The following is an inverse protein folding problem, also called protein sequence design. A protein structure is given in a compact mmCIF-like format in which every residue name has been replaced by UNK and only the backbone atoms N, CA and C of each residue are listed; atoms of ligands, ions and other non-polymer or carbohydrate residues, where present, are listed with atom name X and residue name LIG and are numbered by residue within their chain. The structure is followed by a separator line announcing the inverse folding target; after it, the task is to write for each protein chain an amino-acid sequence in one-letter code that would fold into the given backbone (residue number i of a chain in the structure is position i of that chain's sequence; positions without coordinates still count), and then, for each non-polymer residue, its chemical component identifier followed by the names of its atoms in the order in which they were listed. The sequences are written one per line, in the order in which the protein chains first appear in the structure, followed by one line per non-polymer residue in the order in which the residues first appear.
data_IF_981481019418
#
_entry.id   IF_981481019418
#
_cell.length_a   1.000
_cell.length_b   1.000
_cell.length_c   1.000
_cell.angle_alpha   90.00
_cell.angle_beta   90.00
_cell.angle_gamma   90.00
#
_symmetry.space_group_name_H-M   'P 1'
#
loop_
_entity.id
_entity.type
_entity.pdbx_description
1 polymer ?
#
# COMPACT_ATOMS: atom_id res chain seq x y z
N UNK A 1 -16.95 -5.27 -0.21
CA UNK A 1 -15.49 -4.89 -0.53
C UNK A 1 -14.82 -6.20 0.37
N UNK A 2 -13.72 -6.76 0.12
CA UNK A 2 -12.75 -7.40 0.71
C UNK A 2 -11.61 -6.77 1.27
N UNK A 3 -11.80 -6.76 2.24
CA UNK A 3 -10.15 -6.18 2.84
C UNK A 3 -9.45 -7.01 3.90
N UNK A 4 -8.29 -6.99 4.35
CA UNK A 4 -7.54 -7.50 5.30
C UNK A 4 -6.86 -6.60 6.38
N UNK A 5 -6.79 -6.73 7.69
CA UNK A 5 -6.78 -6.17 8.43
C UNK A 5 -5.78 -6.87 9.46
N UNK A 6 -5.00 -6.21 10.69
CA UNK A 6 -4.47 -6.98 11.66
C UNK A 6 -4.59 -6.09 12.89
N UNK A 7 -6.09 -4.63 12.79
CA UNK A 7 -6.42 -4.07 14.01
C UNK A 7 -7.24 -5.11 14.71
N UNK A 8 -7.24 -5.11 16.07
CA UNK A 8 -7.77 -5.63 17.68
C UNK A 8 -9.13 -5.61 17.17
N UNK A 9 -9.68 -6.92 16.58
CA UNK A 9 -11.14 -7.02 16.71
C UNK A 9 -11.74 -6.98 18.02
N UNK A 10 -12.91 -7.01 18.34
CA UNK A 10 -13.94 -6.55 19.50
C UNK A 10 -13.98 -8.36 19.94
N UNK A 11 -14.50 -8.80 19.60
CA UNK A 11 -14.32 -10.17 19.18
C UNK A 11 -13.58 -11.29 19.82
N UNK A 12 -11.97 -10.51 19.48
CA UNK A 12 -10.91 -11.26 19.49
C UNK A 12 -10.60 -12.57 17.74
N UNK A 13 -9.46 -12.86 18.39
CA UNK A 13 -9.15 -14.18 17.47
C UNK A 13 -9.55 -15.41 17.56
N UNK A 14 -10.19 -15.55 16.28
CA UNK A 14 -10.67 -17.11 16.06
C UNK A 14 -9.47 -18.07 17.22
N UNK A 15 -10.18 -19.31 17.41
CA UNK A 15 -9.30 -20.21 17.96
C UNK A 15 -9.32 -20.99 16.57
N UNK A 16 -7.84 -21.50 16.49
CA UNK A 16 -7.41 -22.20 15.32
C UNK A 16 -7.78 -23.74 15.92
N UNK A 17 -8.80 -24.18 15.54
CA UNK A 17 -8.76 -25.76 15.68
C UNK A 17 -8.62 -26.48 15.02
N UNK A 18 -7.58 -26.78 14.85
CA UNK A 18 -6.69 -27.69 13.72
C UNK A 18 -6.81 -26.87 12.20
N UNK A 19 -7.29 -28.26 11.24
CA UNK A 19 -7.10 -28.17 9.66
C UNK A 19 -8.38 -27.16 9.47
N UNK A 20 -9.72 -27.13 10.35
CA UNK A 20 -10.73 -27.05 10.24
C UNK A 20 -10.51 -25.76 9.30
N UNK A 21 -11.72 -25.34 7.98
CA UNK A 21 -12.12 -23.73 7.80
C UNK A 21 -12.27 -23.17 8.42
N UNK A 22 -12.07 -21.78 8.84
CA UNK A 22 -12.90 -20.84 9.62
C UNK A 22 -14.81 -20.99 9.41
N UNK A 23 -15.49 -20.86 9.92
CA UNK A 23 -16.59 -20.67 9.68
C UNK A 23 -16.93 -18.84 9.81
N UNK A 24 -17.58 -18.41 8.73
CA UNK A 24 -17.95 -16.79 8.41
C UNK A 24 -18.39 -16.45 10.17
N UNK A 25 -17.84 -15.44 10.57
CA UNK A 25 -18.15 -14.84 11.76
C UNK A 25 -18.54 -13.33 11.60
N UNK A 26 -19.35 -12.64 12.37
CA UNK A 26 -19.21 -11.06 12.18
C UNK A 26 -18.51 -10.56 13.45
N UNK A 27 -17.58 -9.59 12.94
CA UNK A 27 -16.69 -8.76 13.76
C UNK A 27 -16.93 -7.43 13.66
N UNK A 28 -16.35 -6.64 14.51
CA UNK A 28 -16.41 -5.24 14.86
C UNK A 28 -14.69 -4.92 15.26
N UNK A 29 -14.23 -3.93 14.56
CA UNK A 29 -13.18 -3.09 14.94
C UNK A 29 -13.17 -2.45 16.85
N UNK A 30 -12.12 -3.12 17.23
CA UNK A 30 -12.14 -2.20 18.77
C UNK A 30 -11.28 -0.76 18.38
N UNK A 31 -11.98 0.20 17.77
CA UNK A 31 -10.97 1.72 17.74
C UNK A 31 -10.99 2.11 18.87
N UNK A 32 -10.68 1.86 19.71
CA UNK A 32 -9.74 2.60 21.40
C UNK A 32 -8.86 1.86 21.27
N UNK A 33 -8.81 0.19 20.52
CA UNK A 33 -7.29 -0.03 21.39
C UNK A 33 -6.42 -0.05 19.67
N UNK A 34 -5.40 0.54 19.90
CA UNK A 34 -4.15 0.64 18.54
C UNK A 34 -3.08 0.05 18.40
N UNK A 35 -3.05 -0.88 19.27
CA UNK A 35 -1.88 -1.94 18.88
C UNK A 35 -2.17 -3.15 17.67
N UNK A 36 -1.01 -3.58 16.96
CA UNK A 36 -1.26 -3.87 15.96
C UNK A 36 -0.99 -5.74 16.76
N UNK A 37 -2.34 -6.57 16.22
CA UNK A 37 -2.36 -8.19 16.37
C UNK A 37 -1.30 -8.73 15.78
N UNK A 38 -0.91 -10.19 16.27
CA UNK A 38 0.22 -10.93 15.63
C UNK A 38 -1.13 -11.83 14.81
N UNK A 39 -2.46 -11.63 15.08
CA UNK A 39 -3.29 -11.96 14.04
C UNK A 39 -3.68 -11.21 12.75
N UNK A 40 -3.49 -12.04 11.72
CA UNK A 40 -4.70 -11.58 10.30
C UNK A 40 -5.97 -11.95 10.31
N UNK A 41 -6.64 -10.81 9.96
CA UNK A 41 -8.14 -10.98 9.44
C UNK A 41 -8.57 -10.87 8.40
N UNK A 42 -8.93 -11.40 7.51
CA UNK A 42 -9.24 -11.63 6.34
C UNK A 42 -10.93 -11.52 6.12
N UNK A 43 -11.35 -10.34 6.16
CA UNK A 43 -12.97 -10.04 6.20
C UNK A 43 -13.74 -9.69 4.68
N UNK A 44 -14.48 -9.50 5.12
CA UNK A 44 -15.66 -8.79 3.86
C UNK A 44 -16.41 -7.38 4.06
N UNK A 45 -16.78 -6.53 4.26
CA UNK A 45 -17.29 -5.40 4.44
C UNK A 45 -18.82 -5.47 2.93
N UNK A 46 -19.48 -5.64 4.25
CA UNK A 46 -20.93 -5.87 3.17
C UNK A 46 -21.90 -4.60 3.25
N UNK A 47 -21.42 -3.71 3.84
CA UNK A 47 -21.96 -2.41 4.28
C UNK A 47 -20.93 -1.52 5.53
N UNK A 48 -21.53 0.06 5.41
CA UNK A 48 -20.66 0.36 6.56
C UNK A 48 -20.96 -0.12 7.86
N UNK A 49 -19.96 -0.63 8.50
CA UNK A 49 -20.06 -1.04 9.81
C UNK A 49 -20.10 -2.32 9.90
N UNK A 50 -20.43 -2.88 8.75
CA UNK A 50 -21.03 -4.43 8.61
C UNK A 50 -19.56 -5.35 8.16
N UNK A 51 -19.45 -5.97 8.88
CA UNK A 51 -18.01 -6.78 8.49
C UNK A 51 -18.47 -8.44 9.03
N UNK A 52 -17.99 -9.56 8.11
CA UNK A 52 -17.55 -10.60 8.17
C UNK A 52 -16.41 -11.26 8.25
N UNK A 53 -15.83 -11.84 8.94
CA UNK A 53 -14.61 -12.34 9.03
C UNK A 53 -14.81 -13.63 8.07
N UNK A 54 -14.37 -14.02 7.25
CA UNK A 54 -14.84 -15.10 6.27
C UNK A 54 -12.84 -16.09 6.33
N UNK A 55 -11.85 -15.46 6.54
CA UNK A 55 -10.54 -16.72 7.25
C UNK A 55 -9.78 -16.46 5.63
N UNK A 56 -8.89 -17.08 5.48
CA UNK A 56 -7.73 -16.79 4.55
C UNK A 56 -8.17 -17.31 3.40
N UNK A 57 -8.17 -18.94 3.56
CA UNK A 57 -8.39 -19.81 2.76
C UNK A 57 -9.82 -19.41 1.46
N UNK A 58 -10.82 -18.95 2.15
CA UNK A 58 -12.41 -18.64 1.65
C UNK A 58 -11.82 -16.99 0.95
N UNK A 59 -11.03 -16.12 1.53
CA UNK A 59 -10.61 -14.97 0.98
C UNK A 59 -9.84 -14.87 -0.79
N UNK A 60 -8.53 -15.75 0.10
CA UNK A 60 -7.91 -15.77 -1.67
C UNK A 60 -8.60 -16.41 -2.60
N UNK A 61 -9.18 -17.75 -2.44
CA UNK A 61 -10.38 -18.30 -3.47
C UNK A 61 -11.06 -17.43 -3.84
N UNK A 62 -11.64 -16.51 -3.15
CA UNK A 62 -12.87 -15.49 -3.80
C UNK A 62 -12.37 -14.71 -4.24
N UNK A 63 -10.84 -13.96 -3.96
CA UNK A 63 -10.42 -13.18 -5.18
C UNK A 63 -9.92 -13.71 -6.27
N UNK A 64 -9.12 -15.13 -6.39
CA UNK A 64 -8.78 -15.78 -7.63
C UNK A 64 -10.26 -16.08 -8.55
N UNK A 65 -10.94 -15.97 -8.02
CA UNK A 65 -12.76 -16.90 -8.84
C UNK A 65 -13.58 -15.27 -9.70
N UNK A 66 -12.79 -13.76 -8.99
CA UNK A 66 -13.37 -12.62 -9.50
C UNK A 66 -12.96 -12.76 -10.50
N UNK A 67 -14.12 -11.99 -11.35
CA UNK A 67 -14.14 -11.80 -12.69
C UNK A 67 -13.35 -10.62 -13.12
N UNK A 68 -12.47 -10.23 -12.34
CA UNK A 68 -11.18 -9.18 -12.52
C UNK A 68 -9.43 -9.32 -13.06
N UNK A 69 -9.13 -8.57 -13.63
CA UNK A 69 -7.87 -9.13 -14.39
C UNK A 69 -6.79 -8.90 -13.29
N UNK A 70 -6.86 -7.68 -12.53
CA UNK A 70 -5.48 -7.32 -11.57
C UNK A 70 -6.64 -6.75 -10.26
N UNK A 71 -5.23 -7.26 -9.07
CA UNK A 71 -6.19 -6.56 -7.57
C UNK A 71 -4.89 -5.65 -7.44
N UNK A 72 -5.70 -4.98 -6.75
CA UNK A 72 -5.01 -3.56 -6.50
C UNK A 72 -5.02 -3.47 -4.90
N UNK A 73 -3.65 -3.69 -4.06
CA UNK A 73 -3.43 -3.25 -2.68
C UNK A 73 -3.74 -1.95 -2.16
N UNK A 74 -4.23 -1.69 -1.48
CA UNK A 74 -4.27 -0.48 -0.62
C UNK A 74 -3.91 -0.56 0.84
N UNK A 75 -2.66 0.26 0.84
CA UNK A 75 -2.25 0.45 2.58
C UNK A 75 -2.25 1.89 2.81
N UNK A 76 -3.32 2.29 3.64
CA UNK A 76 -3.41 3.29 4.28
C UNK A 76 -2.32 4.12 5.04
N UNK A 77 -2.13 5.66 5.15
CA UNK A 77 -1.22 6.55 6.08
C UNK A 77 -2.11 6.45 7.37
N UNK A 78 -1.06 7.47 8.05
CA UNK A 78 -1.47 7.71 9.34
C UNK A 78 -2.53 8.37 9.52
N UNK A 79 -3.11 7.92 10.80
CA UNK A 79 -4.84 8.75 11.50
C UNK A 79 -5.74 8.80 10.98
N UNK A 80 -5.83 7.26 9.96
CA UNK A 80 -6.94 7.17 9.35
C UNK A 80 -7.78 5.92 9.78
N UNK A 81 -8.84 5.92 10.25
CA UNK A 81 -9.55 5.59 10.53
C UNK A 81 -10.53 4.41 9.52
N UNK A 82 -11.22 3.13 9.68
CA UNK A 82 -11.65 2.23 8.68
C UNK A 82 -12.90 3.04 7.95
N UNK A 83 -14.12 3.04 8.61
CA UNK A 83 -14.93 3.77 7.81
C UNK A 83 -15.32 5.31 7.22
N UNK A 84 -14.37 6.41 8.55
CA UNK A 84 -13.88 7.79 7.66
C UNK A 84 -13.34 8.16 6.52
N UNK A 85 -12.43 7.22 6.74
CA UNK A 85 -11.01 7.63 5.49
C UNK A 85 -10.08 6.55 4.79
N UNK A 86 -10.53 4.90 5.37
CA UNK A 86 -10.26 3.90 4.60
C UNK A 86 -11.15 3.15 3.56
N UNK A 87 -12.12 3.15 3.97
CA UNK A 87 -13.46 2.58 2.90
C UNK A 87 -13.53 3.72 1.94
N UNK A 88 -13.75 4.71 2.37
CA UNK A 88 -14.24 5.43 1.41
C UNK A 88 -12.94 5.74 0.02
N UNK A 89 -11.69 6.12 0.92
CA UNK A 89 -10.60 5.92 -0.07
C UNK A 89 -10.49 4.71 -1.13
N UNK A 90 -10.98 3.70 -0.79
CA UNK A 90 -10.91 2.42 -1.34
C UNK A 90 -11.86 2.32 -2.41
N UNK A 91 -12.86 3.05 -2.11
CA UNK A 91 -14.04 3.16 -2.86
C UNK A 91 -13.99 3.83 -3.95
N UNK A 92 -13.30 5.11 -3.57
CA UNK A 92 -12.87 6.33 -4.63
C UNK A 92 -11.96 5.37 -5.91
N UNK A 93 -10.75 4.59 -4.89
CA UNK A 93 -9.64 4.02 -6.02
C UNK A 93 -10.42 3.18 -7.18
N UNK A 94 -11.57 2.38 -6.49
CA UNK A 94 -12.11 1.25 -7.12
C UNK A 94 -13.30 1.89 -8.15
N UNK A 95 -13.51 3.44 -7.92
CA UNK A 95 -14.46 3.98 -8.98
C UNK A 95 -14.01 4.39 -9.64
N UNK A 96 -12.93 4.77 -9.72
CA UNK A 96 -11.79 5.29 -10.79
C UNK A 96 -11.59 4.45 -11.61
N UNK A 97 -10.82 3.05 -11.26
CA UNK A 97 -10.71 2.22 -11.64
C UNK A 97 -11.61 1.63 -12.95
N UNK A 98 -12.69 1.58 -12.41
CA UNK A 98 -13.77 1.43 -13.15
C UNK A 98 -14.32 2.01 -14.11
N UNK A 99 -13.85 3.72 -14.01
CA UNK A 99 -14.25 4.38 -14.92
C UNK A 99 -13.06 4.36 -15.97
N UNK A 100 -11.81 3.73 -15.77
CA UNK A 100 -11.03 3.52 -16.79
C UNK A 100 -11.41 2.38 -17.33
N UNK A 101 -11.42 1.33 -16.72
CA UNK A 101 -11.89 -0.09 -17.51
C UNK A 101 -13.05 -0.70 -16.51
N UNK A 102 -14.28 -0.83 -16.65
CA UNK A 102 -15.25 -1.25 -15.75
C UNK A 102 -14.60 -2.88 -15.56
N UNK A 103 -14.65 -3.62 -14.61
CA UNK A 103 -14.29 -5.36 -14.26
C UNK A 103 -12.93 -5.60 -14.38
N UNK A 104 -11.58 -4.00 -14.46
CA UNK A 104 -10.83 -4.67 -14.70
C UNK A 104 -9.75 -4.84 -13.61
N UNK A 105 -10.38 -4.41 -12.54
CA UNK A 105 -9.36 -3.86 -10.93
C UNK A 105 -10.45 -4.93 -9.86
N UNK A 106 -10.33 -5.07 -8.69
CA UNK A 106 -10.41 -4.97 -7.10
C UNK A 106 -9.63 -4.43 -6.95
N UNK A 107 -9.72 -3.61 -5.70
CA UNK A 107 -9.12 -2.49 -4.47
C UNK A 107 -9.72 -3.27 -3.25
N UNK A 108 -8.38 -3.43 -2.59
CA UNK A 108 -8.50 -4.07 -1.45
C UNK A 108 -7.83 -3.60 -0.41
N UNK A 109 -8.23 -2.86 0.23
CA UNK A 109 -7.60 -2.34 1.23
C UNK A 109 -6.87 -3.25 2.60
N UNK A 110 -5.48 -2.73 2.77
CA UNK A 110 -5.10 -3.42 4.08
C UNK A 110 -4.95 -2.63 5.24
N UNK A 111 -5.74 -2.97 6.30
CA UNK A 111 -5.60 -1.94 7.59
C UNK A 111 -5.24 -2.51 8.65
N UNK A 112 -3.87 -1.48 8.76
CA UNK A 112 -2.81 -1.45 9.99
C UNK A 112 -3.68 -0.30 11.39
N UNK A 113 -3.84 -0.47 12.37
CA UNK A 113 -4.29 0.34 13.32
C UNK A 113 -3.44 1.36 13.71
N UNK A 114 -3.81 2.35 13.73
CA UNK A 114 -3.69 4.03 13.70
C UNK A 114 -4.73 4.46 14.05
N UNK A 115 -4.45 5.68 15.05
CA UNK A 115 -5.64 6.74 15.48
C UNK A 115 -5.33 8.30 15.47
N UNK A 116 -6.04 9.02 15.82
CA UNK A 116 -5.80 10.13 16.24
C UNK A 116 -6.50 10.54 17.82
N UNK A 117 -6.38 10.04 18.55
CA UNK A 117 -7.16 10.50 19.85
C UNK A 117 -6.68 10.92 21.14
N UNK A 118 -4.92 11.08 21.04
CA UNK A 118 -4.53 11.78 21.70
C UNK A 118 -3.77 12.66 21.75
N UNK A 119 -3.51 13.35 20.31
CA UNK A 119 -3.11 14.10 20.07
C UNK A 119 -1.81 14.41 19.40
N UNK A 120 -1.44 15.22 17.92
CA UNK A 120 -0.95 14.58 16.72
C UNK A 120 0.88 14.14 16.79
N UNK A 121 1.44 14.68 17.79
CA UNK A 121 2.82 14.31 18.15
C UNK A 121 2.54 12.54 18.42
N UNK A 122 1.80 12.62 20.04
CA UNK A 122 2.02 11.24 20.52
C UNK A 122 1.41 9.96 19.58
N UNK A 123 0.51 10.29 18.73
CA UNK A 123 -0.34 9.72 18.07
C UNK A 123 0.42 8.92 16.99
N UNK A 124 1.76 10.26 16.14
CA UNK A 124 2.34 9.81 15.40
C UNK A 124 3.40 8.62 15.70
N UNK A 125 3.94 8.95 16.66
CA UNK A 125 4.70 7.74 17.66
C UNK A 125 4.51 6.01 17.57
N UNK A 126 3.10 6.40 17.96
CA UNK A 126 2.40 5.36 18.65
C UNK A 126 2.36 4.59 17.44
N UNK A 127 1.61 5.30 16.11
CA UNK A 127 1.56 4.67 14.65
C UNK A 127 2.37 4.06 14.24
N UNK A 128 4.00 4.99 14.79
CA UNK A 128 5.26 3.74 13.82
C UNK A 128 5.30 2.73 15.08
N UNK A 129 4.86 2.73 15.76
CA UNK A 129 5.74 1.32 16.44
C UNK A 129 4.37 0.10 16.08
N UNK A 130 2.98 0.61 15.79
CA UNK A 130 2.13 -0.01 15.40
C UNK A 130 2.76 -0.10 13.87
N UNK A 131 2.94 0.66 13.24
CA UNK A 131 3.67 0.35 11.17
C UNK A 131 4.53 -0.78 11.81
N UNK A 132 5.79 -1.50 12.47
CA UNK A 132 6.46 -2.19 12.59
C UNK A 132 6.51 -3.35 12.88
N UNK A 133 5.16 -3.58 14.10
CA UNK A 133 4.53 -4.37 14.41
C UNK A 133 3.82 -5.29 13.28
N UNK A 134 2.98 -4.52 12.84
CA UNK A 134 2.07 -4.83 11.60
C UNK A 134 3.54 -5.42 10.38
N UNK A 135 4.72 -5.07 10.16
CA UNK A 135 5.30 -5.52 9.31
C UNK A 135 5.19 -7.13 9.61
N UNK A 136 5.93 -7.69 11.09
CA UNK A 136 6.10 -9.06 10.89
C UNK A 136 4.21 -9.95 11.20
N UNK A 137 2.96 -9.44 11.03
CA UNK A 137 1.77 -10.13 10.87
C UNK A 137 1.53 -10.54 9.19
N UNK A 138 2.04 -8.86 8.56
CA UNK A 138 1.65 -9.26 7.51
C UNK A 138 3.10 -10.17 6.31
N UNK A 139 3.92 -10.18 7.12
CA UNK A 139 5.00 -10.83 6.50
C UNK A 139 4.07 -12.83 6.83
N UNK A 140 3.64 -12.71 7.75
CA UNK A 140 3.41 -14.27 7.86
C UNK A 140 2.15 -14.43 6.94
N UNK A 141 1.65 -13.45 6.81
CA UNK A 141 0.00 -13.55 5.52
C UNK A 141 0.95 -13.78 4.41
N UNK A 142 1.87 -12.85 3.78
CA UNK A 142 2.96 -13.15 2.72
C UNK A 142 3.49 -14.25 2.10
N UNK A 143 4.18 -15.34 3.18
CA UNK A 143 4.13 -16.43 3.77
C UNK A 143 2.95 -17.16 3.77
N UNK A 144 1.72 -17.66 3.64
CA UNK A 144 0.62 -17.99 3.94
C UNK A 144 0.07 -17.74 2.30
N UNK A 145 0.46 -16.53 1.93
CA UNK A 145 -0.34 -16.25 0.33
C UNK A 145 0.57 -17.01 -0.53
N UNK A 146 2.01 -17.17 -0.62
CA UNK A 146 2.69 -17.54 -1.30
C UNK A 146 2.27 -19.34 -1.40
N UNK A 147 2.62 -20.03 -0.10
CA UNK A 147 1.87 -21.45 0.04
C UNK A 147 0.69 -21.78 -0.88
N UNK A 148 -0.50 -20.84 -0.56
CA UNK A 148 -1.31 -21.15 -1.34
C UNK A 148 -1.65 -20.88 -2.56
N UNK A 149 -0.63 -19.90 -2.83
CA UNK A 149 -0.50 -19.44 -4.56
C UNK A 149 -0.19 -21.08 -5.59
N UNK A 150 1.04 -21.86 -4.07
CA UNK A 150 1.86 -22.82 -4.98
C UNK A 150 0.98 -23.67 -5.09
N UNK A 151 -0.09 -24.23 -4.14
CA UNK A 151 -1.36 -25.23 -3.96
C UNK A 151 -2.35 -25.18 -5.24
N UNK A 152 -2.69 -23.69 -5.05
CA UNK A 152 -4.08 -23.33 -5.94
C UNK A 152 -4.08 -22.71 -7.18
N UNK A 153 -2.63 -22.81 -7.68
CA UNK A 153 -2.52 -22.59 -9.09
C UNK A 153 -1.45 -23.26 -9.93
N UNK A 154 -2.52 -23.93 -10.26
CA UNK A 154 -2.01 -25.54 -11.06
C UNK A 154 -2.13 -25.28 -12.75
N UNK A 155 -1.81 -25.81 -13.70
CA UNK A 155 -1.59 -25.92 -15.17
C UNK A 155 -3.30 -25.37 -15.81
N UNK A 156 -4.21 -26.54 -15.19
CA UNK A 156 -5.23 -26.65 -15.56
C UNK A 156 -6.37 -25.44 -15.09
N UNK A 157 -6.02 -24.73 -13.62
CA UNK A 157 -6.31 -23.29 -12.79
C UNK A 157 -5.42 -22.57 -12.68
N UNK A 158 -4.63 -21.93 -13.64
CA UNK A 158 -3.58 -20.95 -13.13
C UNK A 158 -4.38 -19.54 -12.52
N UNK A 159 -4.07 -19.12 -11.74
CA UNK A 159 -3.69 -18.01 -10.92
C UNK A 159 -3.30 -16.69 -11.57
N UNK A 160 -3.97 -16.61 -12.93
CA UNK A 160 -3.45 -15.60 -14.05
C UNK A 160 -2.87 -14.13 -13.41
N UNK A 161 -3.98 -13.76 -12.30
CA UNK A 161 -4.35 -12.23 -11.32
C UNK A 161 -2.74 -11.59 -10.79
N UNK A 162 -2.59 -10.31 -11.77
CA UNK A 162 -1.46 -9.60 -11.32
C UNK A 162 -1.81 -8.69 -9.95
N UNK A 163 -0.85 -8.54 -9.84
CA UNK A 163 -0.99 -7.29 -8.16
C UNK A 163 -0.05 -6.59 -8.27
N UNK A 164 -0.36 -5.06 -7.58
CA UNK A 164 -0.61 -3.93 -7.73
C UNK A 164 -0.24 -3.77 -6.57
N UNK A 165 0.19 -2.94 -5.50
CA UNK A 165 0.16 -2.06 -4.09
C UNK A 165 0.49 -0.68 -4.32
N UNK A 166 -0.37 0.06 -4.07
CA UNK A 166 -0.12 1.54 -3.58
C UNK A 166 0.39 1.40 -2.05
N UNK A 167 0.78 2.15 -1.36
CA UNK A 167 1.49 2.39 0.31
C UNK A 167 1.43 3.70 0.10
N UNK A 168 0.48 4.50 0.42
CA UNK A 168 0.75 6.14 1.20
C UNK A 168 0.96 6.68 2.31
N UNK A 169 1.79 7.14 2.31
CA UNK A 169 2.54 7.99 3.31
C UNK A 169 2.89 6.79 4.24
N UNK A 170 2.94 6.67 6.01
CA UNK A 170 3.37 5.64 6.92
C UNK A 170 2.76 4.35 6.49
N UNK A 171 1.98 3.99 5.13
CA UNK A 171 1.88 2.96 4.61
C UNK A 171 2.98 2.47 4.18
N UNK A 172 3.74 2.90 3.74
CA UNK A 172 5.36 2.60 3.58
C UNK A 172 6.06 2.30 4.43
N UNK A 173 5.94 2.68 5.63
CA UNK A 173 6.58 1.73 6.63
C UNK A 173 5.88 0.44 7.15
N UNK A 174 4.69 0.61 6.75
CA UNK A 174 4.54 -0.70 6.74
C UNK A 174 5.22 -1.99 5.90
N UNK A 175 5.12 -1.42 4.70
CA UNK A 175 5.52 -2.08 3.44
C UNK A 175 7.03 -2.11 3.51
N UNK A 176 7.71 -1.75 4.23
CA UNK A 176 9.04 -1.59 4.14
C UNK A 176 9.30 -3.07 5.38
N UNK A 177 8.64 -2.41 6.70
CA UNK A 177 8.66 -3.74 7.52
C UNK A 177 8.13 -4.87 7.64
N UNK A 178 7.31 -5.23 6.26
CA UNK A 178 6.78 -6.09 5.78
C UNK A 178 7.97 -7.12 5.25
N UNK A 179 8.64 -6.14 4.55
CA UNK A 179 9.49 -7.19 3.32
C UNK A 179 10.38 -7.52 4.40
N UNK A 180 11.35 -6.33 5.05
CA UNK A 180 12.69 -6.95 5.98
C UNK A 180 11.86 -8.11 6.57
N UNK A 181 10.82 -8.05 7.27
CA UNK A 181 10.53 -9.13 7.82
C UNK A 181 10.31 -10.34 7.14
N UNK A 182 9.99 -10.47 6.28
CA UNK A 182 9.65 -11.96 5.39
C UNK A 182 11.36 -12.20 4.64
N UNK A 183 11.97 -11.36 4.48
CA UNK A 183 13.62 -11.67 3.94
C UNK A 183 14.22 -12.46 5.62
N UNK A 184 14.19 -11.78 6.42
CA UNK A 184 14.98 -11.69 7.85
C UNK A 184 14.46 -13.48 8.21
N UNK A 185 12.97 -13.50 7.97
CA UNK A 185 12.59 -15.15 9.15
C UNK A 185 11.96 -16.39 8.30
N UNK A 186 11.54 -15.62 7.01
CA UNK A 186 11.09 -16.69 6.32
C UNK A 186 11.30 -16.86 4.71
N UNK A 187 11.97 -15.72 3.95
CA UNK A 187 12.77 -16.07 3.13
C UNK A 187 13.97 -15.52 2.67
N UNK A 188 15.53 -16.15 3.38
CA UNK A 188 16.44 -15.65 3.73
C UNK A 188 17.53 -15.81 2.49
N UNK A 189 16.77 -16.14 1.34
CA UNK A 189 17.41 -16.30 0.44
C UNK A 189 16.68 -14.83 -0.85
N UNK A 190 15.95 -14.34 0.24
CA UNK A 190 15.91 -12.96 -0.87
C UNK A 190 14.37 -12.70 -1.39
N UNK A 191 13.66 -11.73 -1.80
CA UNK A 191 12.31 -11.41 -1.85
C UNK A 191 11.64 -12.45 -3.20
N UNK A 192 10.90 -12.48 -3.69
CA UNK A 192 10.34 -13.21 -4.96
C UNK A 192 9.60 -11.69 -5.53
N UNK A 193 9.77 -12.38 -7.15
CA UNK A 193 8.91 -11.39 -8.14
C UNK A 193 7.53 -11.18 -8.04
N UNK A 194 6.87 -10.77 -7.24
CA UNK A 194 5.59 -10.58 -6.87
C UNK A 194 4.46 -9.74 -7.25
N UNK A 195 4.99 -8.41 -7.11
CA UNK A 195 4.06 -7.35 -8.00
C UNK A 195 4.67 -7.04 -9.27
N UNK A 196 3.66 -6.31 -9.92
CA UNK A 196 3.78 -5.84 -11.39
C UNK A 196 4.30 -4.04 -10.83
N UNK A 197 3.41 -3.54 -10.21
CA UNK A 197 3.83 -2.48 -10.04
C UNK A 197 3.54 -1.97 -7.96
N UNK A 198 4.75 -1.57 -7.44
CA UNK A 198 4.75 -1.00 -6.33
C UNK A 198 4.76 0.40 -6.59
N UNK A 199 3.41 1.16 -5.83
CA UNK A 199 3.53 2.66 -5.88
C UNK A 199 3.73 2.98 -4.78
N UNK A 200 4.80 4.13 -4.09
CA UNK A 200 4.98 4.60 -3.04
C UNK A 200 4.06 6.33 -3.08
N UNK A 201 3.25 6.07 -2.31
CA UNK A 201 3.30 7.92 -2.40
C UNK A 201 3.05 8.44 -1.10
N UNK A 202 3.43 9.82 -1.42
CA UNK A 202 4.05 10.55 -0.35
C UNK A 202 4.72 10.04 1.02
N UNK A 203 5.81 8.81 0.85
CA UNK A 203 5.84 8.00 1.60
C UNK A 203 7.12 8.51 2.59
N UNK A 204 6.33 7.86 4.00
CA UNK A 204 7.04 8.58 5.23
C UNK A 204 8.07 7.64 5.92
N UNK A 205 9.09 7.50 5.09
CA UNK A 205 10.31 6.63 5.48
C UNK A 205 11.82 7.43 4.83
N UNK A 206 12.44 7.21 5.59
CA UNK A 206 13.70 7.89 5.00
C UNK A 206 14.55 7.64 3.12
N UNK A 207 14.70 8.87 2.83
CA UNK A 207 15.04 8.85 1.17
C UNK A 207 16.07 8.26 0.75
N UNK A 208 16.95 7.29 1.93
CA UNK A 208 18.00 6.67 1.46
C UNK A 208 17.28 5.19 1.67
N UNK A 209 15.66 4.68 2.34
CA UNK A 209 15.37 3.56 2.44
C UNK A 209 15.49 2.23 1.60
N UNK A 210 15.36 3.22 0.50
CA UNK A 210 15.73 1.86 -0.84
C UNK A 210 16.82 1.42 -1.22
N UNK A 211 18.15 2.00 -0.85
CA UNK A 211 19.72 1.82 -1.08
C UNK A 211 19.68 0.48 -0.30
N UNK A 212 20.57 -0.39 -0.62
CA UNK A 212 21.54 -1.24 -0.16
C UNK A 212 21.65 -1.30 1.23
N UNK A 213 21.90 -1.85 1.84
CA UNK A 213 21.98 -2.10 3.29
C UNK A 213 20.90 -1.01 3.93
N UNK A 214 19.54 -0.69 3.83
CA UNK A 214 18.59 -0.28 4.69
C UNK A 214 17.46 -1.19 4.37
N UNK A 215 16.48 -0.73 5.25
CA UNK A 215 15.59 -1.79 5.54
C UNK A 215 14.43 -2.12 4.64
N UNK A 216 14.29 -0.65 3.79
CA UNK A 216 13.87 -0.59 2.22
C UNK A 216 14.26 -1.70 1.08
N UNK A 217 15.36 -1.50 1.18
CA UNK A 217 16.19 -2.45 -0.21
C UNK A 217 15.26 -3.69 -0.65
N UNK A 218 14.83 -4.41 0.23
CA UNK A 218 13.68 -5.36 -0.37
C UNK A 218 12.79 -5.07 -1.16
N UNK A 219 12.42 -3.95 -1.28
CA UNK A 219 10.99 -3.75 -1.88
C UNK A 219 11.45 -3.87 -3.06
N UNK A 220 12.30 -3.39 -3.99
CA UNK A 220 12.93 -3.54 -5.72
C UNK A 220 12.67 -4.72 -6.04
N UNK A 221 13.17 -5.98 -5.43
CA UNK A 221 13.25 -7.32 -5.67
C UNK A 221 11.76 -7.07 -5.99
N UNK A 222 10.94 -7.02 -4.91
CA UNK A 222 9.81 -7.33 -5.01
C UNK A 222 9.04 -7.39 -6.10
N UNK A 223 8.79 -6.45 -7.05
CA UNK A 223 8.17 -5.76 -7.80
C UNK A 223 8.84 -5.70 -9.44
N UNK A 224 7.97 -5.47 -10.35
CA UNK A 224 8.54 -5.21 -11.82
C UNK A 224 9.25 -3.96 -11.81
N UNK A 225 8.33 -2.85 -11.03
CA UNK A 225 8.38 -1.38 -11.34
C UNK A 225 7.97 -0.93 -9.76
N UNK A 226 9.06 -0.32 -9.20
CA UNK A 226 8.76 0.66 -7.86
C UNK A 226 8.53 1.94 -8.25
N UNK A 227 7.38 2.88 -7.60
CA UNK A 227 6.90 4.08 -8.32
C UNK A 227 6.86 5.12 -6.95
N UNK A 228 7.84 5.74 -6.98
CA UNK A 228 8.37 7.26 -6.28
C UNK A 228 7.59 8.32 -5.81
N UNK A 229 6.34 8.92 -5.57
CA UNK A 229 5.68 9.85 -6.05
C UNK A 229 6.16 10.47 -4.63
N UNK A 230 6.90 11.92 -5.15
CA UNK A 230 7.02 13.08 -3.55
C UNK A 230 6.80 14.08 -4.50
N UNK A 231 6.96 15.27 -3.39
CA UNK A 231 6.57 16.70 -3.53
C UNK A 231 7.34 17.28 -2.64
N UNK A 232 7.94 18.50 -2.96
CA UNK A 232 8.91 19.21 -1.84
C UNK A 232 8.27 20.05 -1.14
N UNK A 233 6.89 20.39 -1.29
CA UNK A 233 6.52 21.42 -0.54
C UNK A 233 5.01 20.67 0.05
N UNK A 234 4.70 19.13 0.14
CA UNK A 234 4.15 18.39 0.94
C UNK A 234 4.18 19.22 2.28
N UNK A 235 3.57 19.50 3.10
CA UNK A 235 3.37 19.65 4.29
C UNK A 235 3.24 19.22 5.58
N UNK A 236 2.30 17.61 5.08
CA UNK A 236 2.30 16.46 6.27
C UNK A 236 4.14 16.14 6.78
N UNK A 237 4.61 16.20 4.99
CA UNK A 237 6.17 15.44 5.09
C UNK A 237 6.97 16.44 5.63
N UNK A 238 6.81 17.82 5.73
CA UNK A 238 7.68 18.56 6.45
C UNK A 238 7.33 18.35 8.29
N UNK A 239 5.99 18.42 8.79
CA UNK A 239 5.38 18.17 9.64
C UNK A 239 6.54 16.81 10.26
N UNK A 240 6.25 15.67 9.30
CA UNK A 240 6.72 13.99 9.79
C UNK A 240 8.49 14.76 10.32
N UNK A 241 9.26 15.35 9.24
CA UNK A 241 10.61 15.73 9.76
C UNK A 241 10.67 16.42 10.54
N UNK A 242 10.13 17.49 11.11
CA UNK A 242 9.83 18.02 12.56
C UNK A 242 9.41 17.14 13.62
N UNK A 243 8.60 16.43 13.44
CA UNK A 243 7.99 15.01 14.51
C UNK A 243 9.65 14.23 14.78
N UNK A 244 10.88 13.93 13.78
CA UNK A 244 11.57 12.80 14.26
C UNK A 244 13.63 13.80 14.01
N UNK A 245 13.26 15.27 14.82
CA UNK A 245 14.21 15.64 14.74
C UNK A 245 15.34 15.13 15.72
N UNK A 246 14.70 13.76 16.84
CA UNK A 246 16.05 13.39 17.65
C UNK A 246 16.69 12.35 16.34
N UNK A 247 16.48 11.74 15.68
CA UNK A 247 16.90 10.46 15.26
C UNK A 247 17.59 11.43 13.87
N UNK A 248 18.82 11.52 13.61
CA UNK A 248 19.45 12.29 12.54
C UNK A 248 18.80 12.78 11.45
N UNK A 249 18.52 14.05 11.07
CA UNK A 249 17.77 15.02 10.63
C UNK A 249 17.09 14.81 8.82
N UNK A 250 17.13 13.03 8.68
CA UNK A 250 16.87 12.54 7.40
C UNK A 250 15.39 12.69 6.43
N UNK A 251 15.91 13.25 5.20
CA UNK A 251 14.60 13.53 4.43
C UNK A 251 13.77 12.46 4.26
N UNK A 252 12.94 13.06 3.87
CA UNK A 252 11.39 11.69 3.57
C UNK A 252 11.25 11.33 2.14
N UNK A 253 11.38 10.52 1.69
CA UNK A 253 11.44 9.52 0.31
C UNK A 253 10.12 10.26 0.07
N UNK A 254 9.29 10.69 0.35
CA UNK A 254 8.02 11.38 -0.30
C UNK A 254 8.13 12.63 -0.65
N UNK A 255 9.16 13.49 0.39
CA UNK A 255 9.21 14.68 0.20
C UNK A 255 10.35 15.23 -0.73
N UNK A 256 11.82 14.45 -1.08
CA UNK A 256 12.74 14.92 -2.18
C UNK A 256 12.93 13.79 -3.12
N UNK A 257 11.77 12.82 -3.17
CA UNK A 257 12.65 11.20 -3.94
C UNK A 257 13.17 10.61 -3.20
N UNK A 258 14.11 9.59 -3.92
CA UNK A 258 15.39 8.46 -3.59
C UNK A 258 16.76 9.28 -3.21
N UNK A 259 17.54 9.70 -2.25
CA UNK A 259 18.75 10.43 -1.89
C UNK A 259 19.93 10.28 -3.15
N UNK A 260 20.00 9.02 -3.51
CA UNK A 260 21.07 8.10 -4.43
C UNK A 260 20.08 7.44 -5.71
N UNK A 261 19.78 8.30 -6.91
CA UNK A 261 18.92 7.53 -8.03
C UNK A 261 20.03 6.33 -8.41
N UNK A 262 21.47 6.36 -8.36
CA UNK A 262 22.69 6.23 -8.95
C UNK A 262 23.23 4.60 -7.97
N UNK A 263 22.26 4.66 -6.27
CA UNK A 263 22.56 3.41 -5.56
C UNK A 263 20.91 2.81 -5.88
N UNK A 264 20.09 2.79 -5.98
CA UNK A 264 19.01 2.39 -6.10
C UNK A 264 19.05 1.44 -7.37
N UNK A 265 18.09 0.31 -7.25
CA UNK A 265 17.52 -0.45 -8.19
C UNK A 265 17.03 -0.21 -9.41
N UNK A 266 17.43 -0.27 -10.82
CA UNK A 266 16.85 0.09 -12.33
C UNK A 266 15.28 0.24 -12.16
N UNK A 267 14.86 -1.05 -11.83
CA UNK A 267 13.54 -0.60 -11.94
C UNK A 267 12.80 0.29 -10.69
N UNK A 268 13.60 1.53 -9.96
CA UNK A 268 12.76 2.16 -8.75
C UNK A 268 12.74 3.91 -9.89
N UNK A 269 12.15 4.38 -10.40
CA UNK A 269 11.46 5.50 -10.50
C UNK A 269 11.23 6.71 -10.00
N UNK A 270 11.32 8.08 -9.82
CA UNK A 270 11.46 8.51 -8.59
C UNK A 270 10.04 9.71 -10.05
N UNK A 271 9.17 10.31 -9.38
CA UNK A 271 7.98 11.04 -10.09
C UNK A 271 7.69 12.53 -9.28
N UNK A 272 8.23 13.18 -9.65
CA UNK A 272 7.93 14.71 -9.03
C UNK A 272 6.81 15.09 -9.30
N UNK A 273 5.68 15.80 -7.97
CA UNK A 273 4.54 15.68 -8.11
C UNK A 273 4.17 17.34 -7.84
N UNK A 274 5.82 18.42 -7.72
CA UNK A 274 5.43 19.20 -7.06
C UNK A 274 4.25 20.40 -7.53
N UNK A 275 4.41 20.52 -9.00
CA UNK A 275 3.43 21.50 -10.07
C UNK A 275 1.51 21.44 -9.53
N UNK A 276 1.09 20.11 -8.70
CA UNK A 276 0.18 20.23 -9.06
C UNK A 276 -0.78 18.82 -7.38
N UNK A 277 0.68 18.96 -6.43
CA UNK A 277 0.12 18.04 -5.38
C UNK A 277 -0.95 18.80 -4.97
N UNK A 278 -0.81 20.38 -4.32
CA UNK A 278 -2.00 21.22 -3.55
C UNK A 278 -3.23 21.14 -4.30
N UNK A 279 -3.03 20.93 -6.05
CA UNK A 279 -4.38 21.22 -6.67
C UNK A 279 -5.55 20.19 -6.37
N UNK A 280 -4.54 18.81 -5.74
CA UNK A 280 -5.44 17.62 -5.52
C UNK A 280 -6.30 17.57 -3.69
N UNK A 281 -5.55 17.80 -2.91
CA UNK A 281 -4.99 18.04 -1.50
C UNK A 281 -5.01 19.32 -0.71
N UNK A 282 -5.91 20.19 -1.41
CA UNK A 282 -5.19 21.94 -0.51
C UNK A 282 -5.90 21.59 0.87
N UNK A 283 -5.02 22.75 1.47
CA UNK A 283 -3.79 23.15 1.62
C UNK A 283 -2.71 22.21 1.60
N UNK A 284 -2.57 20.98 1.93
CA UNK A 284 -1.57 20.13 2.77
C UNK A 284 -0.69 19.43 1.70
N UNK A 285 -1.03 19.16 -0.09
CA UNK A 285 -0.12 18.29 -0.81
C UNK A 285 0.20 17.04 -0.85
N UNK A 286 -0.73 16.24 0.38
CA UNK A 286 -0.32 15.09 0.66
C UNK A 286 -1.22 13.63 0.04
N UNK A 287 -2.36 14.13 0.02
CA UNK A 287 -3.13 13.04 -0.46
C UNK A 287 -3.55 13.02 -2.16
N UNK A 288 -2.78 13.49 -2.65
CA UNK A 288 -3.08 13.69 -4.11
C UNK A 288 -2.91 13.06 -4.78
N UNK A 289 -2.84 11.26 -4.78
CA UNK A 289 -2.47 10.09 -5.62
C UNK A 289 -3.75 9.55 -5.96
N UNK A 290 -5.28 9.87 -5.42
CA UNK A 290 -6.38 9.40 -6.02
C UNK A 290 -6.95 10.25 -7.59
N UNK A 291 -7.64 11.28 -6.85
CA UNK A 291 -8.58 12.23 -7.58
C UNK A 291 -8.75 13.53 -6.95
N UNK A 292 -9.40 14.63 -7.71
CA UNK A 292 -9.49 15.67 -6.84
C UNK A 292 -11.17 15.51 -5.90
N UNK A 293 -11.34 16.53 -5.68
CA UNK A 293 -13.18 16.51 -4.75
C UNK A 293 -14.17 16.28 -5.56
N UNK A 294 -14.56 16.64 -7.04
CA UNK A 294 -15.50 16.29 -8.23
C UNK A 294 -15.49 14.69 -8.54
N UNK A 295 -14.45 14.07 -7.69
CA UNK A 295 -14.44 12.96 -8.45
C UNK A 295 -13.99 12.58 -9.53
N UNK A 296 -13.02 13.30 -10.03
CA UNK A 296 -12.06 13.07 -11.36
C UNK A 296 -11.05 12.41 -10.93
N UNK A 297 -10.50 11.77 -11.87
CA UNK A 297 -9.07 11.46 -11.52
C UNK A 297 -7.97 12.15 -11.56
N UNK A 298 -7.10 12.49 -10.69
CA UNK A 298 -5.68 13.02 -10.82
C UNK A 298 -4.73 12.66 -11.55
N UNK A 299 -3.87 13.20 -11.96
CA UNK A 299 -2.61 13.04 -12.63
C UNK A 299 -2.12 11.93 -12.32
N UNK A 300 -1.15 11.57 -10.69
CA UNK A 300 -0.95 10.43 -10.48
C UNK A 300 -1.77 8.98 -10.66
N UNK A 301 -3.05 9.16 -10.35
CA UNK A 301 -4.15 8.19 -10.60
C UNK A 301 -4.36 7.85 -12.24
N UNK A 302 -3.67 8.82 -12.93
CA UNK A 302 -3.65 8.68 -14.64
C UNK A 302 -2.43 7.68 -14.92
N UNK A 303 -1.52 8.75 -14.19
CA UNK A 303 0.01 7.57 -14.90
C UNK A 303 0.11 6.41 -13.90
N UNK A 304 -0.58 6.06 -12.55
CA UNK A 304 -0.70 4.37 -12.09
C UNK A 304 -1.12 3.52 -13.19
N UNK A 305 -2.58 4.20 -13.48
CA UNK A 305 -3.16 3.67 -14.60
C UNK A 305 -2.72 3.10 -16.10
N UNK A 306 -1.51 4.03 -16.46
CA UNK A 306 -0.81 3.59 -17.40
C UNK A 306 0.34 2.38 -17.42
N UNK A 307 0.43 3.03 -15.91
CA UNK A 307 1.61 1.48 -15.41
C UNK A 307 0.95 0.62 -15.49
N UNK A 308 -0.21 0.13 -15.22
CA UNK A 308 -1.20 -1.09 -15.17
C UNK A 308 -1.26 -1.47 -15.97
N UNK A 309 -2.06 -0.87 -16.94
CA UNK A 309 -2.25 -0.82 -18.73
C UNK A 309 -1.04 -1.70 -19.48
N UNK A 310 -0.05 -0.73 -19.08
CA UNK A 310 0.99 -0.77 -20.75
C UNK A 310 2.12 -1.61 -19.77
N UNK A 311 2.47 -1.81 -18.61
CA UNK A 311 3.46 -2.69 -17.58
C UNK A 311 4.45 -1.62 -18.03
N UNK A 312 4.62 -0.33 -18.45
CA UNK A 312 5.77 0.76 -18.58
C UNK A 312 5.33 1.84 -17.99
N UNK A 313 7.03 2.82 -17.23
CA UNK A 313 6.70 3.59 -16.33
C UNK A 313 6.96 4.48 -16.90
N UNK A 314 7.94 4.70 -17.98
CA UNK A 314 8.52 6.15 -18.87
C UNK A 314 7.55 5.89 -20.40
N UNK A 315 8.09 5.93 -20.99
CA UNK A 315 7.39 6.25 -22.79
C UNK A 315 9.15 5.63 -23.75
N UNK A 316 10.06 6.05 -23.33
CA UNK A 316 11.31 6.25 -24.03
C UNK A 316 11.96 5.52 -22.84
N UNK A 317 12.44 4.11 -23.14
CA UNK A 317 13.55 3.16 -22.34
C UNK A 317 15.01 4.12 -22.08
N UNK A 318 15.29 5.10 -22.85
CA UNK A 318 15.99 5.74 -22.85
C UNK A 318 16.07 6.73 -21.41
N UNK A 319 14.79 7.36 -21.51
CA UNK A 319 14.72 8.61 -20.40
C UNK A 319 14.64 8.47 -19.28
N UNK A 320 15.33 9.23 -18.29
CA UNK A 320 15.73 9.35 -17.01
C UNK A 320 14.52 8.96 -16.31
N UNK A 321 15.15 8.03 -15.04
CA UNK A 321 14.35 7.32 -14.08
C UNK A 321 13.43 8.26 -13.29
N UNK A 322 14.15 10.07 -13.19
CA UNK A 322 13.60 10.52 -12.57
C UNK A 322 12.96 12.13 -13.77
N UNK A 323 11.20 11.79 -12.96
CA UNK A 323 10.43 12.11 -14.36
C UNK A 323 9.86 13.48 -13.47
N UNK A 324 9.59 14.31 -14.02
CA UNK A 324 8.62 15.69 -13.45
C UNK A 324 7.25 15.39 -14.22
N UNK A 325 6.38 14.69 -13.14
CA UNK A 325 5.06 14.46 -13.62
C UNK A 325 4.11 15.61 -14.31
N UNK A 326 3.68 15.83 -15.14
CA UNK A 326 2.27 17.06 -15.32
C UNK A 326 1.34 16.75 -16.69
N UNK A 327 0.82 17.43 -16.98
CA UNK A 327 -0.20 17.15 -17.58
C UNK A 327 -0.07 17.29 -19.11
N UNK A 328 1.40 17.80 -19.47
CA UNK A 328 1.92 18.02 -21.07
C UNK A 328 2.59 16.37 -21.18
N UNK A 329 3.11 16.30 -19.78
CA UNK A 329 3.82 14.67 -20.08
C UNK A 329 2.73 13.31 -20.07
N UNK A 330 1.47 13.70 -19.71
CA UNK A 330 0.65 12.48 -19.71
C UNK A 330 -0.23 12.93 -21.43
N UNK A 331 -0.63 14.04 -21.51
CA UNK A 331 -0.82 13.96 -22.88
C UNK A 331 -0.03 13.76 -24.20
N UNK A 332 1.61 13.56 -24.05
CA UNK A 332 2.46 13.21 -24.76
C UNK A 332 1.94 12.09 -25.06
N UNK A 333 1.77 10.91 -24.42
CA UNK A 333 1.67 9.85 -24.28
C UNK A 333 0.39 9.10 -25.50
N UNK A 334 0.05 9.50 -26.09
CA UNK A 334 -0.84 9.27 -27.28
C UNK A 334 0.04 8.71 -28.25
#
# INVERSE_FOLDING_TARGET
MLFITNRVLKEGPTPMSGDQPLVPRSVNFNLSNNQAEQSVYFCRREQKGAYTEIGGQAFLTELKNLDKKEIFLYVHGYSNLPEPAIFPRAEQLQRLFDQKSPGYMVVVPIIWPCDNNEGQIKDYFDDQIATDQSGVAFARLFQKFLAWREHNSTVESPCTKRINILAHSMGNRVLRSTFASIVQYFLPQGMPLVFRNIFMASADVVNEALEPGQEGQYISPAARNVLVYYAADDLAMRASKVANIGEIASRRLGHTGPEHMYKVNKNVYALDCDDFNTDYDPPVGHGYFAGDHQGNAGLVFDHMWRCIETGRVSKDPLESRTIILNRGWLLSSN
#
